data_IF_407374854330
#
_entry.id   IF_407374854330
#
_cell.length_a   1.000
_cell.length_b   1.000
_cell.length_c   1.000
_cell.angle_alpha   90.00
_cell.angle_beta   90.00
_cell.angle_gamma   90.00
#
_symmetry.space_group_name_H-M   'P 1'
#
loop_
_entity.id
_entity.type
_entity.pdbx_description
1 polymer ?
#
# COMPACT_ATOMS: atom_id res chain seq x y z
N UNK A 1 -2.36 30.26 -1.37
CA UNK A 1 -2.10 28.83 -0.72
C UNK A 1 -2.85 27.95 -1.80
N UNK A 2 -2.08 27.89 -2.77
CA UNK A 2 -3.01 27.46 -4.15
C UNK A 2 -2.67 25.76 -4.69
N UNK A 3 -1.89 24.93 -4.10
CA UNK A 3 -1.08 23.63 -4.51
C UNK A 3 -1.21 23.16 -3.58
N UNK A 4 -1.80 22.83 -2.67
CA UNK A 4 -2.09 21.72 -1.43
C UNK A 4 -3.19 20.37 -1.84
N UNK A 5 -4.69 20.86 -2.62
CA UNK A 5 -5.50 20.39 -3.28
C UNK A 5 -4.64 19.59 -4.33
N UNK A 6 -4.34 20.36 -5.68
CA UNK A 6 -3.16 20.26 -6.92
C UNK A 6 -2.29 18.61 -6.47
N UNK A 7 -1.61 18.99 -5.90
CA UNK A 7 -0.27 17.82 -5.10
C UNK A 7 -1.30 17.09 -5.04
N UNK A 8 -1.93 16.84 -3.57
CA UNK A 8 -2.79 15.80 -3.28
C UNK A 8 -3.48 14.83 -4.12
N UNK A 9 -3.88 15.23 -5.03
CA UNK A 9 -4.66 14.74 -6.74
C UNK A 9 -4.00 13.96 -7.32
N UNK A 10 -2.64 14.91 -6.99
CA UNK A 10 -1.31 14.22 -8.13
C UNK A 10 -1.17 12.90 -7.68
N UNK A 11 -0.42 12.76 -6.20
CA UNK A 11 -0.31 12.06 -5.57
C UNK A 11 -0.93 10.84 -4.87
N UNK A 12 -2.62 10.91 -5.40
CA UNK A 12 -3.18 9.87 -5.51
C UNK A 12 -2.97 9.06 -6.77
N UNK A 13 -3.39 10.02 -7.87
CA UNK A 13 -3.57 9.82 -9.15
C UNK A 13 -1.84 8.59 -9.25
N UNK A 14 -0.76 8.90 -8.71
CA UNK A 14 0.46 8.19 -9.26
C UNK A 14 0.47 7.37 -8.04
N UNK A 15 -0.26 7.25 -6.69
CA UNK A 15 0.01 5.72 -5.82
C UNK A 15 -1.45 4.89 -6.83
N UNK A 16 -2.44 5.19 -7.48
CA UNK A 16 -3.42 4.09 -8.24
C UNK A 16 -2.74 3.88 -9.38
N UNK A 17 -1.60 4.60 -10.26
CA UNK A 17 -1.02 3.92 -11.19
C UNK A 17 -0.28 3.19 -10.80
N UNK A 18 0.68 3.11 -9.59
CA UNK A 18 1.63 2.25 -9.33
C UNK A 18 1.23 0.92 -8.73
N UNK A 19 0.07 1.56 -8.02
CA UNK A 19 -0.69 -0.04 -7.54
C UNK A 19 -0.84 -0.97 -8.49
N UNK A 20 -2.21 -0.47 -9.25
CA UNK A 20 -2.58 -1.11 -10.51
C UNK A 20 -1.20 -1.78 -11.20
N UNK A 21 -0.49 -1.31 -11.38
CA UNK A 21 1.15 -1.67 -12.32
C UNK A 21 1.43 -2.52 -11.40
N UNK A 22 1.76 -2.68 -10.51
CA UNK A 22 2.43 -4.09 -9.72
C UNK A 22 1.21 -4.62 -8.77
N UNK A 23 0.25 -4.45 -8.77
CA UNK A 23 -1.02 -5.80 -8.53
C UNK A 23 -0.85 -6.36 -10.09
N UNK A 24 -1.22 -5.67 -10.52
CA UNK A 24 -1.40 -6.75 -12.10
C UNK A 24 -0.01 -7.36 -12.74
N UNK A 25 1.34 -7.24 -12.32
CA UNK A 25 2.18 -7.71 -12.44
C UNK A 25 2.42 -8.68 -11.15
N UNK A 26 2.20 -8.60 -9.81
CA UNK A 26 1.75 -9.47 -9.09
C UNK A 26 0.77 -10.58 -9.61
N UNK A 27 -0.32 -10.42 -9.92
CA UNK A 27 -1.62 -11.12 -10.32
C UNK A 27 -0.86 -12.21 -11.80
N UNK A 28 -0.49 -11.45 -12.78
CA UNK A 28 -0.06 -12.33 -13.88
C UNK A 28 1.35 -13.40 -13.61
N UNK A 29 2.29 -13.02 -12.53
CA UNK A 29 3.14 -14.17 -12.38
C UNK A 29 2.37 -14.69 -11.75
N UNK A 30 1.81 -15.08 -10.28
CA UNK A 30 0.92 -16.25 -10.22
C UNK A 30 -0.13 -16.69 -10.81
N UNK A 31 -0.75 -16.10 -12.11
CA UNK A 31 -1.21 -17.12 -13.09
C UNK A 31 -0.16 -17.99 -13.51
N UNK A 32 1.01 -17.63 -14.02
CA UNK A 32 1.91 -18.04 -14.83
C UNK A 32 2.51 -19.42 -13.91
N UNK A 33 2.99 -18.76 -12.33
CA UNK A 33 3.22 -20.21 -11.79
C UNK A 33 2.14 -20.84 -11.48
N UNK A 34 0.95 -20.85 -11.76
CA UNK A 34 -0.15 -21.78 -11.40
C UNK A 34 -1.08 -21.78 -9.92
N UNK A 35 -0.80 -20.66 -9.09
CA UNK A 35 -0.88 -20.89 -7.68
C UNK A 35 -2.26 -21.14 -7.86
N UNK A 36 -2.85 -21.14 -6.27
CA UNK A 36 -4.42 -21.41 -6.18
C UNK A 36 -5.14 -19.73 -6.29
N UNK A 37 -6.40 -19.84 -6.87
CA UNK A 37 -6.86 -18.44 -6.98
C UNK A 37 -7.23 -17.78 -5.36
N UNK A 38 -7.11 -18.92 -4.68
CA UNK A 38 -6.87 -17.74 -3.02
C UNK A 38 -6.06 -17.32 -2.59
N UNK A 39 -4.78 -17.58 -3.22
CA UNK A 39 -3.43 -16.54 -3.19
C UNK A 39 -3.10 -15.89 -4.06
N UNK A 40 -3.84 -15.78 -5.40
CA UNK A 40 -4.04 -15.24 -6.16
C UNK A 40 -4.38 -13.99 -5.87
N UNK A 41 -5.57 -14.38 -5.69
CA UNK A 41 -6.19 -12.94 -5.41
C UNK A 41 -5.82 -12.42 -4.06
N UNK A 42 -5.78 -13.24 -2.83
CA UNK A 42 -4.97 -12.89 -2.03
C UNK A 42 -3.65 -11.40 -2.37
N UNK A 43 -2.61 -12.13 -2.71
CA UNK A 43 -1.42 -10.77 -3.59
C UNK A 43 -1.89 -10.12 -3.94
N UNK A 44 -2.94 -10.26 -5.18
CA UNK A 44 -2.95 -9.00 -5.91
C UNK A 44 -3.55 -7.92 -5.32
N UNK A 45 -4.56 -8.08 -4.55
CA UNK A 45 -5.44 -7.39 -3.89
C UNK A 45 -4.96 -6.56 -2.59
N UNK A 46 -3.64 -7.12 -1.88
CA UNK A 46 -3.03 -7.01 -1.02
C UNK A 46 -2.10 -5.84 -1.33
N UNK A 47 -1.25 -5.98 -2.61
CA UNK A 47 -0.45 -5.39 -3.10
C UNK A 47 -1.14 -4.39 -3.73
N UNK A 48 -2.56 -3.90 -4.02
CA UNK A 48 -2.98 -2.88 -4.55
C UNK A 48 -3.39 -1.95 -3.15
N UNK A 49 -3.66 -2.91 -2.46
CA UNK A 49 -4.17 -1.47 -0.99
C UNK A 49 -2.80 -1.11 -0.54
N UNK A 50 -1.75 -1.90 0.20
CA UNK A 50 -0.75 -1.82 0.54
C UNK A 50 0.19 -0.49 -0.40
N UNK A 51 0.32 -0.64 -1.52
CA UNK A 51 0.87 0.34 -2.11
C UNK A 51 -0.05 1.49 -2.29
N UNK A 52 -1.59 1.72 -2.51
CA UNK A 52 -1.77 2.93 -1.88
C UNK A 52 -1.84 3.70 -0.91
N UNK A 53 -2.02 2.88 0.42
CA UNK A 53 -1.24 3.21 1.79
C UNK A 53 -0.24 3.66 1.97
N UNK A 54 0.55 3.01 1.44
CA UNK A 54 2.27 3.42 1.85
C UNK A 54 2.56 4.72 0.78
N UNK A 55 1.95 4.65 -0.39
CA UNK A 55 2.13 6.07 -1.38
C UNK A 55 1.53 7.46 0.08
N UNK A 56 0.54 7.35 0.21
CA UNK A 56 -0.29 8.11 0.98
C UNK A 56 0.50 8.36 2.34
N UNK A 57 0.85 7.38 2.83
CA UNK A 57 1.64 7.56 4.53
C UNK A 57 2.94 8.21 4.28
N UNK A 58 3.53 8.18 3.28
CA UNK A 58 4.92 8.77 2.50
C UNK A 58 4.28 9.96 2.71
N UNK A 59 3.29 11.01 2.22
CA UNK A 59 3.34 12.24 2.32
C UNK A 59 2.91 12.44 3.67
N UNK A 60 1.79 11.78 4.07
CA UNK A 60 1.25 12.17 5.36
C UNK A 60 2.08 12.31 6.92
N UNK A 61 2.92 11.15 6.84
CA UNK A 61 3.35 11.55 8.22
C UNK A 61 4.73 12.21 8.07
N UNK A 62 5.49 13.03 7.17
CA UNK A 62 6.25 13.62 7.62
C UNK A 62 5.34 15.19 7.63
N UNK A 63 3.81 15.56 7.47
CA UNK A 63 3.36 16.74 7.85
C UNK A 63 2.59 16.32 9.20
N UNK A 64 2.55 15.26 9.44
CA UNK A 64 2.20 14.97 10.79
C UNK A 64 2.80 15.28 11.81
N UNK A 65 4.40 14.94 11.49
CA UNK A 65 5.89 15.29 12.56
C UNK A 65 6.12 16.55 12.44
N UNK A 66 5.88 17.34 11.14
CA UNK A 66 5.97 18.60 11.24
C UNK A 66 5.06 19.42 12.16
N UNK A 67 3.98 18.97 12.60
CA UNK A 67 2.58 19.55 13.05
C UNK A 67 3.05 19.18 15.30
N UNK A 68 3.95 17.96 15.15
CA UNK A 68 3.99 17.71 16.14
C UNK A 68 5.57 18.33 16.69
N UNK A 69 6.31 19.39 15.97
CA UNK A 69 7.97 19.89 16.00
C UNK A 69 8.83 18.52 16.26
N UNK A 70 8.48 17.42 15.20
CA UNK A 70 9.40 16.38 16.05
C UNK A 70 10.03 16.69 14.05
N UNK A 71 11.26 16.96 13.85
CA UNK A 71 11.87 16.29 12.63
C UNK A 71 11.60 15.45 11.69
N UNK A 72 11.13 15.50 10.40
CA UNK A 72 10.50 14.45 9.51
C UNK A 72 11.63 13.57 8.89
N UNK A 73 13.06 14.87 8.71
CA UNK A 73 13.95 13.91 8.16
C UNK A 73 14.58 12.96 9.16
N UNK A 74 14.54 12.77 9.77
CA UNK A 74 15.06 11.65 11.18
C UNK A 74 14.22 10.86 11.21
N UNK A 75 12.88 11.01 11.39
CA UNK A 75 11.81 10.02 11.92
C UNK A 75 11.32 10.13 10.75
N UNK A 76 10.48 9.70 9.81
CA UNK A 76 9.78 9.38 8.52
C UNK A 76 10.43 8.02 8.22
N UNK A 77 11.98 7.86 8.10
CA UNK A 77 12.12 6.98 7.20
C UNK A 77 11.86 5.42 7.90
N UNK A 78 12.15 5.56 9.57
CA UNK A 78 12.07 4.41 9.94
C UNK A 78 10.32 3.85 10.54
N UNK A 79 9.36 5.31 10.49
CA UNK A 79 8.30 4.89 10.98
C UNK A 79 7.34 4.28 9.61
N UNK A 80 7.85 4.88 8.23
CA UNK A 80 6.72 4.69 7.26
C UNK A 80 7.46 3.44 6.82
N UNK A 81 8.72 2.75 7.00
CA UNK A 81 9.21 1.38 6.82
C UNK A 81 8.08 0.50 7.70
N UNK A 82 7.81 0.65 9.08
CA UNK A 82 7.46 -0.60 10.28
C UNK A 82 5.86 0.05 9.84
N UNK A 83 5.57 1.16 9.42
CA UNK A 83 3.87 1.16 9.65
C UNK A 83 3.77 0.45 8.34
N UNK A 84 4.25 0.24 7.52
CA UNK A 84 4.26 -0.57 5.83
C UNK A 84 3.96 -2.22 6.54
N UNK A 85 5.27 -2.24 6.79
CA UNK A 85 5.09 -3.34 7.53
C UNK A 85 4.16 -4.00 8.16
N UNK A 86 3.81 -3.42 9.24
CA UNK A 86 2.46 -3.98 10.14
C UNK A 86 1.07 -3.55 9.34
N UNK A 87 0.75 -2.97 8.57
CA UNK A 87 -0.20 -2.43 7.57
C UNK A 87 -0.25 -3.44 6.40
N UNK A 88 0.78 -4.15 6.05
CA UNK A 88 1.35 -4.88 5.05
C UNK A 88 0.38 -6.38 5.47
N UNK A 89 1.27 -6.90 6.46
CA UNK A 89 0.59 -7.79 7.25
C UNK A 89 -0.81 -8.09 7.59
N UNK A 90 -1.03 -6.92 7.85
CA UNK A 90 -2.44 -6.91 8.58
C UNK A 90 -3.22 -7.38 7.47
N UNK A 91 -3.46 -6.22 6.38
CA UNK A 91 -3.77 -6.35 4.75
C UNK A 91 -4.10 -7.65 4.72
N UNK A 92 -2.72 -7.87 4.37
CA UNK A 92 -2.62 -9.54 3.36
C UNK A 92 -3.05 -10.22 4.32
N UNK A 93 -3.34 -11.11 5.52
CA UNK A 93 -3.36 -11.72 6.53
C UNK A 93 -4.91 -11.77 6.73
N UNK A 94 -5.78 -10.92 6.32
CA UNK A 94 -7.42 -10.14 6.21
C UNK A 94 -7.28 -11.13 5.22
N UNK A 95 -7.27 -10.43 4.22
CA UNK A 95 -7.56 -10.89 2.76
C UNK A 95 -6.96 -12.13 2.53
N UNK A 96 -5.92 -12.72 2.64
CA UNK A 96 -5.68 -14.71 2.95
C UNK A 96 -6.85 -15.40 3.79
N UNK A 97 -7.46 -14.69 5.16
CA UNK A 97 -8.12 -15.14 6.06
C UNK A 97 -9.80 -15.37 4.77
N UNK A 98 -9.81 -14.96 4.36
CA UNK A 98 -11.01 -14.10 4.01
C UNK A 98 -10.86 -14.93 2.45
N UNK A 99 -9.91 -14.72 1.60
CA UNK A 99 -10.31 -15.96 0.14
C UNK A 99 -9.89 -16.83 0.30
N UNK A 100 -8.93 -17.50 1.52
CA UNK A 100 -9.09 -18.79 1.68
C UNK A 100 -10.20 -19.36 2.22
N UNK A 101 -11.36 -18.64 3.07
CA UNK A 101 -12.66 -19.10 3.87
C UNK A 101 -13.73 -18.96 2.24
N UNK A 102 -13.39 -18.76 1.21
CA UNK A 102 -14.56 -18.51 -0.04
C UNK A 102 -13.86 -19.27 -1.08
N UNK A 103 -12.48 -19.97 -1.37
CA UNK A 103 -12.47 -20.49 -2.12
C UNK A 103 -11.80 -21.80 -2.34
N UNK A 104 -11.77 -22.81 -0.62
CA UNK A 104 -11.03 -23.51 0.10
C UNK A 104 -12.27 -24.02 1.11
#
# INVERSE_FOLDING_TARGET
MDTSWRKLGKDVSIALLNATALSALAFLFNLLVGSSQALTLTVATAMFAVVVFATLMGTFLPLMFNKVNIDPAVATGPFITTMNDILGMLVYLMLSAYFFGVFM
#
